data_IF_416324543247
#
_entry.id   IF_416324543247
#
_cell.length_a   1.000
_cell.length_b   1.000
_cell.length_c   1.000
_cell.angle_alpha   90.00
_cell.angle_beta   90.00
_cell.angle_gamma   90.00
#
_symmetry.space_group_name_H-M   'P 1'
#
loop_
_entity.id
_entity.type
_entity.pdbx_description
1 polymer ?
#
# COMPACT_ATOMS: atom_id res chain seq x y z
N UNK A 1 49.25 -3.17 -41.55
CA UNK A 1 48.08 -2.49 -41.18
C UNK A 1 47.22 -3.00 -40.04
N UNK A 2 47.52 -2.99 -38.75
CA UNK A 2 46.85 -3.25 -37.28
C UNK A 2 45.99 -2.63 -36.81
N UNK A 3 44.53 -3.31 -37.30
CA UNK A 3 43.79 -2.52 -36.54
C UNK A 3 43.02 -3.24 -34.85
N UNK A 4 43.56 -2.65 -33.75
CA UNK A 4 43.09 -2.16 -32.92
C UNK A 4 41.70 -2.37 -32.84
N UNK A 5 40.68 -3.30 -31.94
CA UNK A 5 39.55 -3.44 -31.67
C UNK A 5 39.40 -3.22 -30.35
N UNK A 6 38.79 -1.66 -29.94
CA UNK A 6 38.86 -1.37 -28.16
C UNK A 6 37.63 -2.29 -28.60
N UNK A 7 37.12 -3.33 -27.85
CA UNK A 7 35.84 -3.72 -26.80
C UNK A 7 35.29 -3.09 -25.72
N UNK A 8 34.71 -2.21 -25.59
CA UNK A 8 34.17 -1.35 -25.11
C UNK A 8 32.98 -2.74 -24.05
N UNK A 9 33.35 -2.98 -22.99
CA UNK A 9 32.17 -3.80 -21.90
C UNK A 9 31.41 -2.88 -21.10
N UNK A 10 30.20 -2.21 -21.78
CA UNK A 10 29.33 -1.33 -21.73
C UNK A 10 28.12 -2.31 -20.30
N UNK A 11 29.28 -2.28 -18.56
CA UNK A 11 28.31 -2.75 -17.64
C UNK A 11 27.29 -1.72 -17.65
N UNK A 12 26.38 -2.30 -18.05
CA UNK A 12 24.65 -1.74 -17.49
C UNK A 12 24.62 -2.17 -15.92
N UNK A 13 24.41 -1.07 -15.37
CA UNK A 13 23.91 -1.12 -13.82
C UNK A 13 22.57 -1.29 -13.59
N UNK A 14 21.91 -2.08 -13.91
CA UNK A 14 20.58 -2.16 -13.61
C UNK A 14 19.84 -1.32 -12.03
N UNK A 15 19.91 0.24 -12.44
CA UNK A 15 19.65 0.67 -11.00
C UNK A 15 18.19 0.19 -10.48
N UNK A 16 18.16 -1.16 -10.02
CA UNK A 16 16.56 -0.88 -8.74
C UNK A 16 16.60 -0.11 -7.57
N UNK A 17 15.30 1.00 -8.64
CA UNK A 17 14.85 1.38 -7.78
C UNK A 17 14.10 0.87 -6.63
N UNK A 18 14.06 0.85 -5.60
CA UNK A 18 14.19 0.61 -3.80
C UNK A 18 12.13 0.84 -4.04
N UNK A 19 11.71 -0.28 -3.78
CA UNK A 19 10.11 -0.07 -4.28
C UNK A 19 9.64 1.16 -2.69
N UNK A 20 8.73 2.07 -3.84
CA UNK A 20 8.11 3.29 -2.14
C UNK A 20 7.26 2.39 -1.51
N UNK A 21 7.62 2.57 -0.55
CA UNK A 21 6.69 2.63 0.90
C UNK A 21 6.15 3.87 1.24
N UNK A 22 5.07 3.92 1.50
CA UNK A 22 4.29 4.61 2.05
C UNK A 22 4.02 4.36 3.94
N UNK A 23 3.87 5.54 4.63
CA UNK A 23 3.35 4.48 5.94
C UNK A 23 2.79 5.58 6.92
N UNK A 24 2.25 5.33 8.32
CA UNK A 24 1.42 6.42 8.70
C UNK A 24 2.58 7.22 9.68
N UNK A 25 3.75 6.77 10.20
CA UNK A 25 4.82 7.70 10.83
C UNK A 25 6.63 6.96 10.29
N UNK A 26 7.12 7.75 9.57
CA UNK A 26 8.75 7.67 9.23
C UNK A 26 9.15 7.18 10.50
N UNK A 27 9.07 7.95 11.60
CA UNK A 27 9.59 7.74 13.20
C UNK A 27 9.29 6.36 13.55
N UNK A 28 9.64 4.90 13.26
CA UNK A 28 9.87 3.58 13.62
C UNK A 28 10.01 3.16 15.31
N UNK A 29 11.61 4.34 15.68
CA UNK A 29 12.20 4.37 17.07
C UNK A 29 11.38 5.03 17.56
N UNK A 30 10.65 5.77 17.76
CA UNK A 30 9.75 6.16 18.90
C UNK A 30 8.96 4.86 19.47
N UNK A 31 8.57 5.41 20.97
CA UNK A 31 8.19 4.17 21.27
C UNK A 31 6.99 3.84 21.43
N UNK A 32 5.63 4.49 21.38
CA UNK A 32 4.69 4.90 20.68
C UNK A 32 4.51 4.65 18.85
N UNK A 33 5.88 4.90 18.20
CA UNK A 33 5.18 5.00 16.79
C UNK A 33 4.40 3.19 16.61
N UNK A 34 3.24 3.15 16.11
CA UNK A 34 2.47 1.71 15.57
C UNK A 34 2.36 2.49 14.26
N UNK A 35 2.44 1.33 13.01
CA UNK A 35 2.50 1.59 11.81
C UNK A 35 1.36 0.85 11.35
N UNK A 36 0.26 1.57 11.60
CA UNK A 36 -0.92 0.88 11.29
C UNK A 36 -1.62 0.29 9.81
N UNK A 37 -0.92 1.16 8.80
CA UNK A 37 -1.04 1.59 7.53
C UNK A 37 0.11 1.47 6.88
N UNK A 38 0.41 0.79 6.34
CA UNK A 38 1.50 0.99 4.98
C UNK A 38 1.20 0.37 3.72
N UNK A 39 1.63 1.16 2.76
CA UNK A 39 1.59 0.31 0.97
C UNK A 39 2.79 0.54 0.76
N UNK A 40 3.33 -0.47 0.12
CA UNK A 40 4.91 -1.14 -0.86
C UNK A 40 3.86 -1.14 -2.30
N UNK A 41 4.91 0.08 -2.94
CA UNK A 41 4.41 0.04 -4.54
C UNK A 41 5.17 -1.45 -4.85
N UNK A 42 4.60 -2.33 -6.04
CA UNK A 42 5.34 -3.14 -6.72
C UNK A 42 5.10 -2.82 -8.44
N UNK A 43 6.19 -3.58 -9.34
CA UNK A 43 6.87 -3.15 -10.69
C UNK A 43 5.35 -2.85 -11.67
N UNK A 44 4.43 -3.47 -11.52
CA UNK A 44 3.18 -3.78 -12.14
C UNK A 44 1.65 -3.13 -11.80
N UNK A 45 2.30 -1.92 -11.28
CA UNK A 45 0.67 -1.19 -10.98
C UNK A 45 -0.11 -2.16 -9.69
N UNK A 46 0.48 -3.23 -9.14
CA UNK A 46 -0.05 -3.64 -7.68
C UNK A 46 0.69 -2.77 -6.54
N UNK A 47 0.05 -3.00 -5.32
CA UNK A 47 1.22 -2.65 -4.22
C UNK A 47 0.08 -3.65 -2.76
N UNK A 48 1.49 -4.09 -1.95
CA UNK A 48 1.43 -4.56 -0.57
C UNK A 48 1.33 -4.11 -0.04
N UNK A 49 -0.27 -3.96 1.06
CA UNK A 49 -1.28 -3.18 1.71
C UNK A 49 -1.13 -3.54 2.84
N UNK A 50 -0.99 -3.28 3.94
CA UNK A 50 -1.25 -3.48 5.34
C UNK A 50 -1.58 -3.05 5.65
N UNK A 51 -2.66 -3.09 6.87
CA UNK A 51 -4.23 -2.96 7.38
C UNK A 51 -3.46 -3.35 8.41
N UNK A 52 -3.84 -2.36 9.86
CA UNK A 52 -3.78 -3.13 11.03
C UNK A 52 -2.83 -4.01 11.53
N UNK A 53 -1.59 -3.27 12.25
CA UNK A 53 -0.43 -4.07 12.11
C UNK A 53 -0.45 -5.45 12.50
N UNK A 54 0.67 -6.45 11.41
CA UNK A 54 0.19 -7.64 11.65
C UNK A 54 -0.52 -8.51 11.65
N UNK A 55 -2.51 -7.81 11.51
CA UNK A 55 -3.48 -8.22 11.24
C UNK A 55 -3.25 -8.69 9.77
N UNK A 56 -3.63 -7.98 8.76
CA UNK A 56 -4.08 -8.16 7.34
C UNK A 56 -2.93 -7.59 6.30
N UNK A 57 -2.64 -7.99 5.40
CA UNK A 57 -2.02 -7.77 4.09
C UNK A 57 -2.45 -8.35 2.96
N UNK A 58 -2.76 -7.87 2.02
CA UNK A 58 -3.67 -7.98 0.95
C UNK A 58 -2.51 -7.19 -0.60
N UNK A 59 -2.72 -7.86 -1.45
CA UNK A 59 -2.25 -7.53 -3.07
C UNK A 59 -3.61 -6.78 -3.36
N UNK A 60 -3.49 -5.47 -3.73
CA UNK A 60 -4.05 -4.28 -4.38
C UNK A 60 -3.55 -3.94 -6.17
N UNK A 61 -4.84 -3.85 -6.39
CA UNK A 61 -4.40 -3.62 -8.05
C UNK A 61 -4.39 -1.68 -7.92
N UNK A 62 -3.54 -0.95 -8.50
CA UNK A 62 -3.85 0.32 -8.56
C UNK A 62 -4.60 0.76 -10.03
N UNK A 63 -5.47 1.92 -9.62
CA UNK A 63 -6.58 2.15 -10.97
C UNK A 63 -6.18 3.30 -10.92
N UNK A 64 -4.77 5.12 -11.61
CA UNK A 64 -4.68 6.01 -11.82
C UNK A 64 -5.76 6.92 -12.42
N UNK A 65 -6.24 7.61 -11.32
CA UNK A 65 -7.01 8.45 -12.27
C UNK A 65 -6.19 10.37 -12.23
N UNK A 66 -6.64 10.83 -12.47
CA UNK A 66 -5.87 12.57 -13.08
C UNK A 66 -5.55 13.13 -11.88
N UNK A 67 -6.09 12.89 -10.43
CA UNK A 67 -4.93 13.72 -9.47
C UNK A 67 -5.36 12.51 -8.40
N UNK A 68 -5.45 11.62 -8.24
CA UNK A 68 -5.58 10.41 -7.06
C UNK A 68 -5.61 8.83 -7.93
N UNK A 69 -5.40 8.25 -7.41
CA UNK A 69 -5.49 6.43 -7.50
C UNK A 69 -6.47 5.69 -6.01
N UNK A 70 -6.47 4.82 -7.00
CA UNK A 70 -8.14 4.14 -6.42
C UNK A 70 -7.57 2.71 -6.54
N UNK A 71 -7.56 1.52 -5.30
CA UNK A 71 -6.88 0.60 -5.08
C UNK A 71 -7.51 -0.74 -4.81
N UNK A 72 -7.95 -1.63 -5.80
CA UNK A 72 -8.85 -2.39 -5.53
C UNK A 72 -8.35 -3.94 -5.10
N UNK A 73 -9.26 -4.32 -4.21
CA UNK A 73 -8.58 -5.64 -3.29
C UNK A 73 -8.15 -6.89 -4.69
N UNK A 74 -7.54 -7.63 -4.60
CA UNK A 74 -7.71 -8.48 -5.62
C UNK A 74 -7.02 -9.93 -4.75
N UNK A 75 -6.56 -9.91 -4.12
CA UNK A 75 -6.00 -11.47 -2.87
C UNK A 75 -5.24 -10.85 -1.49
N UNK A 76 -5.96 -12.27 -1.03
CA UNK A 76 -4.59 -12.15 0.37
C UNK A 76 -3.34 -11.92 0.10
N UNK A 77 -2.12 -11.70 0.88
CA UNK A 77 -1.07 -12.11 1.03
C UNK A 77 -0.95 -13.20 1.94
N UNK A 78 -1.11 -12.27 3.00
CA UNK A 78 -0.52 -13.13 4.50
C UNK A 78 -1.83 -11.91 5.62
N UNK A 79 -2.39 -13.02 6.65
CA UNK A 79 -3.36 -12.47 7.32
C UNK A 79 -2.59 -13.14 8.94
N UNK A 80 -2.94 -12.27 9.80
CA UNK A 80 -3.00 -13.04 11.29
C UNK A 80 -4.29 -12.51 11.78
N UNK A 81 -4.32 -12.93 13.04
CA UNK A 81 -5.35 -13.15 13.86
C UNK A 81 -6.96 -12.70 14.06
N UNK A 82 -6.48 -11.60 13.48
CA UNK A 82 -7.47 -10.55 13.62
C UNK A 82 -8.53 -10.59 11.84
N UNK A 83 -7.70 -11.07 10.75
CA UNK A 83 -8.11 -10.74 9.39
C UNK A 83 -8.47 -12.36 8.96
N UNK A 84 -8.34 -13.62 10.21
CA UNK A 84 -8.28 -15.13 9.77
C UNK A 84 -9.82 -15.12 9.80
N UNK A 85 -10.99 -14.02 10.38
CA UNK A 85 -12.10 -14.57 10.13
C UNK A 85 -13.29 -14.00 9.33
N UNK A 86 -12.18 -13.36 8.14
CA UNK A 86 -12.87 -12.50 7.56
C UNK A 86 -13.15 -13.37 6.04
N UNK A 87 -14.33 -13.08 5.69
CA UNK A 87 -14.77 -14.03 4.32
C UNK A 87 -13.68 -13.61 3.08
N UNK A 88 -12.91 -13.46 2.86
CA UNK A 88 -11.83 -13.22 1.95
C UNK A 88 -12.10 -13.19 0.39
N UNK A 89 -13.04 -14.42 0.25
CA UNK A 89 -13.44 -15.03 -1.05
C UNK A 89 -14.88 -14.32 -1.33
N UNK A 90 -15.11 -13.41 -0.17
CA UNK A 90 -16.92 -12.93 -0.56
C UNK A 90 -16.36 -11.64 -0.97
N UNK A 91 -15.09 -10.74 -0.46
CA UNK A 91 -14.62 -9.50 -1.01
C UNK A 91 -14.79 -9.39 -2.48
N UNK A 92 -15.16 -8.24 -2.96
CA UNK A 92 -15.23 -7.58 -4.14
C UNK A 92 -14.08 -6.96 -5.01
N UNK A 93 -13.34 -7.49 -5.47
CA UNK A 93 -12.39 -6.85 -6.61
C UNK A 93 -12.99 -5.73 -7.70
N UNK A 94 -13.96 -5.48 -7.38
CA UNK A 94 -14.18 -4.37 -8.28
C UNK A 94 -15.09 -3.19 -7.73
N UNK A 95 -14.88 -2.97 -6.21
CA UNK A 95 -14.86 -1.54 -5.52
C UNK A 95 -13.58 -1.37 -4.78
N UNK A 96 -13.19 -0.24 -4.70
CA UNK A 96 -11.97 0.41 -3.84
C UNK A 96 -12.02 -0.23 -2.66
N UNK A 97 -10.63 -0.02 -1.98
CA UNK A 97 -10.68 -0.50 -0.88
C UNK A 97 -10.20 1.09 -0.24
N UNK A 98 -9.22 1.91 -1.05
CA UNK A 98 -8.97 3.06 -0.68
C UNK A 98 -9.09 3.88 -1.59
N UNK A 99 -9.13 5.04 -1.89
CA UNK A 99 -7.87 6.13 -2.34
C UNK A 99 -6.80 6.58 -2.05
N UNK A 100 -6.07 7.48 -2.80
CA UNK A 100 -4.58 7.94 -2.55
C UNK A 100 -4.34 9.18 -3.25
N UNK A 101 -4.28 10.40 -2.57
CA UNK A 101 -3.82 11.81 -3.04
C UNK A 101 -2.73 12.00 -2.92
N UNK A 102 -1.66 12.55 -3.82
CA UNK A 102 -0.59 12.50 -3.92
C UNK A 102 -0.53 14.55 -3.09
N UNK A 103 -0.35 14.84 -2.22
CA UNK A 103 0.23 16.05 -1.85
C UNK A 103 1.41 17.01 -2.03
N UNK A 104 2.43 16.43 -1.79
CA UNK A 104 3.86 16.49 -2.31
C UNK A 104 4.48 15.29 -2.23
N UNK A 105 5.99 15.37 -2.37
CA UNK A 105 6.74 14.42 -2.75
C UNK A 105 7.01 12.70 -1.28
N UNK A 106 6.34 14.03 0.14
CA UNK A 106 6.63 13.21 1.49
C UNK A 106 5.11 12.55 1.63
N UNK A 107 4.14 13.45 1.82
CA UNK A 107 2.75 13.73 1.79
C UNK A 107 2.22 13.03 0.95
N UNK A 108 0.90 11.68 1.50
CA UNK A 108 -0.19 11.15 0.29
C UNK A 108 -1.44 11.52 1.58
N UNK A 109 -2.43 12.02 1.07
CA UNK A 109 -3.88 11.32 2.10
C UNK A 109 -4.39 10.09 1.23
N UNK A 110 -4.54 9.20 2.11
CA UNK A 110 -5.40 7.91 2.17
C UNK A 110 -7.05 8.36 2.26
N UNK A 111 -7.84 8.05 1.86
CA UNK A 111 -9.26 7.84 2.05
C UNK A 111 -9.53 6.42 2.72
N UNK A 112 -9.74 5.93 3.78
CA UNK A 112 -9.96 4.61 3.81
C UNK A 112 -11.41 3.99 3.31
N UNK A 113 -11.95 2.78 2.85
CA UNK A 113 -13.19 2.90 2.47
C UNK A 113 -13.00 1.27 3.54
N UNK A 114 -12.38 0.37 3.60
CA UNK A 114 -12.50 -1.12 4.02
C UNK A 114 -12.83 -2.07 2.93
N UNK A 115 -13.09 -2.72 3.27
CA UNK A 115 -13.21 -4.22 2.52
C UNK A 115 -14.73 -4.44 1.75
N UNK A 116 -15.20 -4.33 0.77
CA UNK A 116 -16.51 -4.43 0.14
C UNK A 116 -16.58 -6.26 -0.13
N UNK A 117 -17.68 -6.11 0.98
CA UNK A 117 -18.56 -7.29 1.24
C UNK A 117 -19.63 -7.83 -0.21
N UNK A 118 -19.58 -8.92 -0.68
CA UNK A 118 -20.65 -8.54 -2.02
C UNK A 118 -21.81 -9.64 -1.20
N UNK A 119 -21.82 -9.98 -0.20
CA UNK A 119 -23.03 -10.98 0.29
C UNK A 119 -23.80 -9.67 1.20
N UNK A 120 -23.07 -9.04 1.61
CA UNK A 120 -23.57 -8.18 2.42
C UNK A 120 -24.08 -6.62 1.98
N UNK A 121 -22.95 -6.38 0.85
CA UNK A 121 -23.12 -5.13 -0.08
C UNK A 121 -22.94 -3.82 0.87
N UNK A 122 -21.84 -4.28 1.64
CA UNK A 122 -21.24 -2.84 2.67
C UNK A 122 -19.60 -3.15 2.50
N UNK A 123 -19.06 -1.72 2.54
CA UNK A 123 -17.76 -1.99 3.08
C UNK A 123 -18.04 -2.86 4.94
N UNK A 124 -16.90 -3.44 4.80
CA UNK A 124 -16.42 -4.22 6.25
C UNK A 124 -14.85 -3.84 6.97
N UNK A 125 -14.81 -3.45 8.03
CA UNK A 125 -13.46 -3.10 8.40
C UNK A 125 -13.07 -2.06 8.16
N UNK A 126 -14.27 -1.01 7.98
CA UNK A 126 -14.48 0.18 7.79
C UNK A 126 -14.95 1.26 8.94
N UNK A 127 -15.07 0.86 10.48
CA UNK A 127 -14.98 2.01 11.37
C UNK A 127 -13.88 1.91 12.13
N UNK A 128 -13.63 2.97 12.82
CA UNK A 128 -13.01 3.43 13.55
C UNK A 128 -13.06 3.33 14.97
N UNK A 129 -12.25 2.41 16.00
CA UNK A 129 -12.33 2.44 17.47
C UNK A 129 -12.83 1.41 18.21
N UNK A 130 -12.08 0.25 19.02
CA UNK A 130 -11.29 1.10 19.45
C UNK A 130 -9.56 -0.13 18.81
N UNK A 131 -9.81 -1.07 18.04
CA UNK A 131 -8.89 -1.89 17.86
C UNK A 131 -8.74 -1.91 15.93
N UNK A 132 -9.18 -1.06 15.37
CA UNK A 132 -8.74 -0.81 13.86
C UNK A 132 -7.69 -0.37 13.06
N UNK A 133 -7.34 -0.68 12.13
CA UNK A 133 -6.04 0.08 11.47
C UNK A 133 -6.07 1.16 12.27
N UNK A 134 -5.05 2.11 12.95
CA UNK A 134 -5.09 3.29 13.49
C UNK A 134 -4.96 4.52 12.33
N UNK A 135 -6.11 4.29 10.81
CA UNK A 135 -6.26 5.55 10.22
C UNK A 135 -7.56 6.30 11.32
N UNK A 136 -6.31 7.33 12.46
CA UNK A 136 -7.62 8.29 12.97
C UNK A 136 -9.25 8.79 12.83
N UNK A 137 -8.69 8.91 11.29
CA UNK A 137 -10.23 9.35 10.73
C UNK A 137 -10.37 8.60 9.18
N UNK A 138 -11.53 8.74 8.77
CA UNK A 138 -11.82 8.67 7.53
C UNK A 138 -11.00 8.75 6.31
N UNK A 139 -9.83 10.02 6.57
CA UNK A 139 -8.68 10.41 5.96
C UNK A 139 -7.34 10.42 7.10
N UNK A 140 -6.69 9.94 6.35
CA UNK A 140 -4.89 9.60 6.86
C UNK A 140 -4.05 10.17 6.13
N UNK A 141 -2.98 10.61 6.78
CA UNK A 141 -1.74 11.26 5.70
C UNK A 141 -1.02 9.71 6.25
N UNK A 142 -0.43 9.53 5.05
CA UNK A 142 0.60 8.14 4.50
C UNK A 142 2.39 9.58 4.33
N UNK A 143 3.11 8.63 4.73
CA UNK A 143 4.72 9.71 4.70
C UNK A 143 5.33 8.62 4.12
N UNK A 144 6.18 9.12 2.72
CA UNK A 144 6.94 8.15 1.79
C UNK A 144 9.02 8.67 2.60
N UNK A 145 8.79 7.78 3.25
CA UNK A 145 10.34 7.74 4.37
C UNK A 145 11.25 7.64 3.99
N UNK A 146 11.75 7.76 2.38
CA UNK A 146 12.76 8.24 1.45
C UNK A 146 13.29 9.97 1.38
N UNK A 147 11.97 10.83 1.82
CA UNK A 147 11.97 11.86 2.22
C UNK A 147 11.53 12.36 3.20
N UNK A 148 11.87 11.37 4.34
CA UNK A 148 11.95 11.93 5.93
C UNK A 148 13.10 12.92 6.36
#
# INVERSE_FOLDING_TARGET
>A
MKKWLFLICIVTFSVHSAPIKLQASCNLEAPNSVNYFSITFQANGTARVEVNSNQIYVIAKEVKAENYSEFFYQSVDTVGRAGAYLNWNGFSTKHPMFTLERVNERDFVIHWKGFWDRETVKYTWNEIGSKGPDLYSESSVLQNCAYY
#
